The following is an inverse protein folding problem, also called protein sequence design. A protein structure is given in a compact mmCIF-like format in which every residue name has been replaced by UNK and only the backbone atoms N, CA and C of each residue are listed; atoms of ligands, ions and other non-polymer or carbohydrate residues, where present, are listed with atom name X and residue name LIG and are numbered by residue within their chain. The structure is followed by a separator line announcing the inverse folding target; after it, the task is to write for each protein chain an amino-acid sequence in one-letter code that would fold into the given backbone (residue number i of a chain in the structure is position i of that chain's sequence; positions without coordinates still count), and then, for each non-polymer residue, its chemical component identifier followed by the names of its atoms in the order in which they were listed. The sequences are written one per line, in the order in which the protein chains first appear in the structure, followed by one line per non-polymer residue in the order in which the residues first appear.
data_IF_996771245484
#
_entry.id   IF_996771245484
#
_cell.length_a   1.000
_cell.length_b   1.000
_cell.length_c   1.000
_cell.angle_alpha   90.00
_cell.angle_beta   90.00
_cell.angle_gamma   90.00
#
_symmetry.space_group_name_H-M   'P 1'
#
loop_
_entity.id
_entity.type
_entity.pdbx_description
1 polymer ?
#
# COMPACT_ATOMS: atom_id res chain seq x y z
N UNK A 1 32.68 -68.71 -8.28
CA UNK A 1 31.63 -68.08 -7.22
C UNK A 1 31.85 -67.29 -6.61
N UNK A 2 31.35 -66.40 -6.52
CA UNK A 2 31.52 -64.63 -6.20
C UNK A 2 29.89 -64.05 -6.07
N UNK A 3 29.98 -64.22 -4.59
CA UNK A 3 28.48 -63.49 -4.29
C UNK A 3 28.40 -62.27 -4.03
N UNK A 4 27.07 -61.59 -5.07
CA UNK A 4 26.95 -60.24 -4.86
C UNK A 4 26.49 -59.82 -3.78
N UNK A 5 26.87 -58.44 -3.14
CA UNK A 5 26.62 -57.81 -2.24
C UNK A 5 25.25 -57.36 -1.84
N UNK A 6 25.20 -56.89 -0.92
CA UNK A 6 23.87 -56.56 -0.14
C UNK A 6 23.75 -55.15 -1.23
N UNK A 7 22.29 -55.11 -2.11
CA UNK A 7 21.74 -53.79 -2.54
C UNK A 7 21.34 -52.94 -1.22
N UNK A 8 21.80 -51.91 -1.42
CA UNK A 8 20.94 -50.89 -0.42
C UNK A 8 19.96 -50.35 -1.56
N UNK A 9 18.77 -50.95 -0.25
CA UNK A 9 16.93 -50.33 -0.63
C UNK A 9 17.07 -49.48 -0.09
N UNK A 10 17.24 -48.40 -0.79
CA UNK A 10 17.09 -47.00 -0.33
C UNK A 10 15.68 -46.71 -0.73
N UNK A 11 14.72 -46.65 0.62
CA UNK A 11 13.17 -46.73 0.40
C UNK A 11 13.01 -45.35 -0.05
N UNK A 12 11.15 -45.12 -0.30
CA UNK A 12 10.91 -43.82 -0.65
C UNK A 12 11.19 -42.73 0.34
N UNK A 13 11.91 -41.76 -0.47
CA UNK A 13 12.48 -40.85 0.36
C UNK A 13 11.18 -40.21 0.75
N UNK A 14 10.56 -39.46 2.07
CA UNK A 14 9.42 -38.83 2.44
C UNK A 14 10.23 -37.79 2.12
N UNK A 15 9.45 -37.30 0.39
CA UNK A 15 9.41 -35.84 0.33
C UNK A 15 8.59 -34.91 0.47
N UNK A 16 9.25 -34.12 2.25
CA UNK A 16 8.33 -33.14 3.03
C UNK A 16 8.06 -31.99 2.07
N UNK A 17 6.93 -32.02 1.62
CA UNK A 17 6.70 -30.85 0.57
C UNK A 17 6.26 -29.70 1.38
N UNK A 18 6.77 -29.38 2.33
CA UNK A 18 6.71 -28.05 3.45
C UNK A 18 6.14 -27.17 2.26
N UNK A 19 4.93 -26.78 2.53
CA UNK A 19 3.89 -25.80 2.07
C UNK A 19 4.64 -24.38 2.16
N UNK A 20 5.32 -24.00 1.27
CA UNK A 20 6.03 -22.76 1.36
C UNK A 20 5.06 -21.47 1.41
N UNK A 21 4.94 -20.35 2.13
CA UNK A 21 3.49 -19.42 1.67
C UNK A 21 4.70 -18.55 1.76
N UNK A 22 5.86 -17.89 1.29
CA UNK A 22 6.77 -17.23 0.75
C UNK A 22 5.95 -16.16 -0.42
N UNK A 23 5.73 -16.71 -1.00
CA UNK A 23 4.76 -16.22 -2.16
C UNK A 23 4.05 -15.36 -2.02
N UNK A 24 2.68 -16.11 -0.67
CA UNK A 24 1.61 -15.60 -0.58
C UNK A 24 1.67 -14.65 0.49
N UNK A 25 2.74 -14.69 1.61
CA UNK A 25 3.28 -13.17 2.16
C UNK A 25 3.93 -12.34 1.30
N UNK A 26 4.21 -12.37 0.18
CA UNK A 26 5.07 -11.30 -0.25
C UNK A 26 3.95 -10.64 -1.36
N UNK A 27 2.88 -11.23 -1.94
CA UNK A 27 1.42 -11.33 -2.23
C UNK A 27 0.38 -9.91 -1.39
N UNK A 28 1.09 -10.74 0.05
CA UNK A 28 0.12 -9.69 1.07
C UNK A 28 0.84 -8.94 1.32
N UNK A 29 2.26 -8.67 1.84
CA UNK A 29 2.85 -7.45 1.84
C UNK A 29 3.00 -6.42 1.21
N UNK A 30 2.88 -6.81 -0.35
CA UNK A 30 2.10 -6.03 -1.28
C UNK A 30 0.90 -5.11 -1.10
N UNK A 31 -0.07 -6.07 -1.14
CA UNK A 31 -1.76 -5.28 -0.79
C UNK A 31 -1.26 -4.03 0.87
N UNK A 32 -0.73 -4.92 1.38
CA UNK A 32 -0.34 -3.49 2.85
C UNK A 32 0.15 -2.21 2.28
N UNK A 33 1.33 -2.64 1.63
CA UNK A 33 1.94 -1.45 1.44
C UNK A 33 1.43 -0.55 0.10
N UNK A 34 0.60 -1.29 -0.84
CA UNK A 34 -0.35 -0.47 -1.59
C UNK A 34 -1.23 0.28 -0.81
N UNK A 35 -1.86 -0.19 0.41
CA UNK A 35 -2.47 0.28 1.16
C UNK A 35 -1.71 1.31 2.12
N UNK A 36 -0.74 1.46 2.10
CA UNK A 36 0.43 2.44 2.55
C UNK A 36 0.49 1.92 4.68
N UNK A 37 0.18 0.74 4.68
CA UNK A 37 0.53 0.10 5.92
C UNK A 37 1.54 -0.65 5.80
N UNK A 38 2.65 -0.70 7.02
CA UNK A 38 3.64 -0.97 7.50
C UNK A 38 3.39 -1.77 9.19
N UNK A 39 4.13 -2.99 8.66
CA UNK A 39 3.45 -3.98 9.86
C UNK A 39 4.87 -4.24 11.20
N UNK A 40 4.50 -4.21 12.28
CA UNK A 40 5.33 -3.75 13.38
C UNK A 40 5.16 -5.13 13.98
N UNK A 41 5.69 -6.41 14.17
CA UNK A 41 5.57 -7.68 14.97
C UNK A 41 6.12 -7.45 15.86
N UNK A 42 5.00 -8.00 16.87
CA UNK A 42 5.77 -8.16 18.16
C UNK A 42 6.04 -9.38 18.74
N UNK A 43 6.89 -10.23 19.39
CA UNK A 43 7.03 -11.66 19.53
C UNK A 43 6.83 -11.72 20.97
N UNK A 44 5.74 -12.21 20.78
CA UNK A 44 4.96 -12.09 22.73
C UNK A 44 5.34 -13.19 24.05
N UNK A 45 6.22 -13.90 22.80
CA UNK A 45 7.23 -15.14 24.05
C UNK A 45 7.78 -14.67 24.39
N UNK A 46 8.24 -13.07 24.45
CA UNK A 46 9.20 -12.17 25.31
C UNK A 46 10.67 -12.69 25.44
N UNK A 47 11.63 -11.82 26.03
CA UNK A 47 12.85 -12.35 25.85
C UNK A 47 13.04 -14.53 26.27
N UNK A 48 13.49 -15.04 25.07
CA UNK A 48 13.42 -16.19 25.14
C UNK A 48 14.93 -15.93 25.24
N UNK A 49 15.33 -17.27 26.31
CA UNK A 49 16.53 -17.47 26.57
C UNK A 49 17.16 -18.77 25.92
N UNK A 50 18.23 -19.57 26.36
CA UNK A 50 18.46 -20.74 25.64
C UNK A 50 16.88 -21.61 25.75
N UNK A 51 16.59 -22.43 24.19
CA UNK A 51 15.63 -22.88 24.26
C UNK A 51 15.57 -24.69 24.72
N UNK A 52 16.97 -24.68 25.48
CA UNK A 52 17.13 -26.21 25.92
C UNK A 52 16.00 -26.47 27.41
N UNK A 53 15.57 -25.57 28.11
CA UNK A 53 15.04 -25.77 28.80
C UNK A 53 13.81 -24.53 29.61
N UNK A 54 13.06 -25.04 29.24
CA UNK A 54 11.63 -23.57 29.68
C UNK A 54 11.03 -24.38 30.90
N UNK A 55 10.43 -23.58 31.65
CA UNK A 55 10.08 -24.35 33.02
C UNK A 55 8.23 -25.05 32.77
N UNK A 56 8.23 -24.23 31.53
CA UNK A 56 6.87 -25.50 30.60
C UNK A 56 7.10 -26.58 30.40
N UNK A 57 8.60 -26.92 29.96
CA UNK A 57 8.68 -28.57 29.71
C UNK A 57 9.11 -29.40 31.21
N UNK A 58 8.49 -30.70 31.27
CA UNK A 58 8.66 -31.59 32.18
C UNK A 58 9.42 -32.55 31.73
N UNK A 59 10.56 -32.53 30.76
CA UNK A 59 11.64 -32.92 30.60
C UNK A 59 11.10 -34.16 30.29
N UNK A 60 10.17 -34.95 30.34
CA UNK A 60 9.98 -36.55 30.17
C UNK A 60 9.24 -36.33 29.01
N UNK A 61 9.25 -37.84 28.24
CA UNK A 61 8.74 -38.37 27.23
C UNK A 61 7.36 -38.58 27.42
N UNK A 62 6.20 -39.24 26.48
CA UNK A 62 4.82 -39.99 26.45
C UNK A 62 4.75 -41.11 28.05
N UNK A 63 6.36 -41.51 28.45
CA UNK A 63 6.08 -42.99 29.22
C UNK A 63 6.37 -42.27 30.77
N UNK A 64 6.83 -41.05 30.86
CA UNK A 64 7.01 -40.46 32.11
C UNK A 64 8.86 -40.18 32.54
N UNK A 65 9.15 -40.59 31.59
CA UNK A 65 10.77 -41.00 31.34
C UNK A 65 11.64 -40.14 31.32
N UNK A 66 12.86 -39.58 31.38
CA UNK A 66 13.74 -38.39 31.22
C UNK A 66 14.25 -38.44 30.12
N UNK A 67 13.90 -37.77 29.39
CA UNK A 67 14.34 -37.41 27.60
C UNK A 67 15.69 -37.42 27.73
N UNK A 68 16.22 -37.87 27.35
CA UNK A 68 18.11 -37.99 26.67
C UNK A 68 18.18 -38.62 25.34
N UNK A 69 19.68 -38.20 25.36
CA UNK A 69 20.46 -38.38 23.87
C UNK A 69 19.32 -38.19 22.38
N UNK A 70 18.96 -38.78 21.46
CA UNK A 70 19.14 -38.42 20.41
C UNK A 70 17.45 -37.66 20.41
N UNK A 71 16.63 -38.08 22.04
CA UNK A 71 15.39 -37.53 21.50
C UNK A 71 14.84 -36.18 22.26
N UNK A 72 15.84 -36.09 23.27
CA UNK A 72 16.34 -34.61 23.72
C UNK A 72 17.11 -33.79 22.83
N UNK A 73 17.66 -34.29 21.64
CA UNK A 73 18.45 -33.62 20.70
C UNK A 73 17.09 -33.29 19.26
N UNK A 74 16.01 -33.92 19.19
CA UNK A 74 15.26 -33.73 18.38
C UNK A 74 14.72 -32.70 18.91
N UNK A 75 13.80 -33.16 19.56
CA UNK A 75 12.58 -32.05 20.63
C UNK A 75 13.49 -30.44 20.35
N UNK A 76 15.04 -30.48 20.78
CA UNK A 76 15.42 -28.91 20.91
C UNK A 76 15.44 -28.60 19.44
N UNK A 77 16.05 -29.47 18.46
CA UNK A 77 15.69 -29.12 17.16
C UNK A 77 15.03 -28.42 16.55
N UNK A 78 13.87 -29.29 17.25
CA UNK A 78 12.42 -29.11 16.34
C UNK A 78 12.16 -27.74 17.36
N UNK A 79 12.21 -27.34 18.59
CA UNK A 79 11.79 -26.22 19.11
C UNK A 79 12.42 -24.50 18.63
N UNK A 80 14.07 -24.63 18.34
CA UNK A 80 14.70 -24.06 17.96
C UNK A 80 13.97 -23.62 16.42
N UNK A 81 14.25 -24.63 15.55
CA UNK A 81 13.26 -24.29 14.36
C UNK A 81 12.13 -23.60 14.06
N UNK A 82 11.01 -24.18 14.90
CA UNK A 82 9.93 -23.49 14.66
C UNK A 82 9.76 -21.71 15.06
N UNK A 83 10.81 -21.83 16.41
CA UNK A 83 11.12 -20.23 17.08
C UNK A 83 11.75 -19.36 15.59
N UNK A 84 12.83 -19.96 15.13
CA UNK A 84 13.83 -19.58 13.56
C UNK A 84 12.66 -19.18 12.70
N UNK A 85 11.61 -19.85 12.17
CA UNK A 85 11.29 -19.83 11.00
C UNK A 85 9.99 -19.07 11.86
N UNK A 86 9.25 -18.88 13.02
CA UNK A 86 8.40 -17.85 13.17
C UNK A 86 8.91 -16.40 13.01
N UNK A 87 10.02 -16.16 13.37
CA UNK A 87 11.03 -14.77 13.65
C UNK A 87 11.23 -14.20 12.08
N UNK A 88 11.94 -15.56 11.60
CA UNK A 88 11.90 -14.96 10.12
C UNK A 88 10.60 -14.55 9.51
N UNK A 89 9.97 -15.18 9.57
CA UNK A 89 8.42 -15.12 9.09
C UNK A 89 8.02 -13.60 9.34
N UNK A 90 8.11 -12.95 10.39
CA UNK A 90 7.79 -11.47 11.25
C UNK A 90 8.69 -10.90 10.74
N UNK A 91 10.37 -10.72 10.08
CA UNK A 91 11.04 -10.35 9.83
C UNK A 91 11.09 -9.90 8.32
N UNK A 92 10.49 -10.75 7.80
CA UNK A 92 10.13 -11.01 6.25
C UNK A 92 8.67 -9.73 5.94
N UNK A 93 7.67 -9.85 6.91
CA UNK A 93 6.52 -9.08 6.81
C UNK A 93 7.21 -7.70 6.90
N UNK A 94 7.72 -7.24 8.13
CA UNK A 94 8.32 -6.32 8.88
C UNK A 94 9.08 -5.80 7.66
N UNK A 95 9.90 -6.01 6.78
CA UNK A 95 11.13 -5.78 5.64
C UNK A 95 10.49 -5.55 4.40
N UNK A 96 9.21 -5.98 3.98
CA UNK A 96 8.43 -6.05 3.19
C UNK A 96 7.46 -4.90 3.09
N UNK A 97 6.93 -4.43 4.00
CA UNK A 97 5.98 -3.67 4.28
C UNK A 97 6.92 -2.36 4.61
N UNK A 98 8.25 -2.12 5.25
CA UNK A 98 9.32 -1.23 5.80
C UNK A 98 8.55 -0.51 7.06
N UNK A 99 8.12 -1.86 8.01
CA UNK A 99 7.98 -1.38 9.51
C UNK A 99 9.67 -2.63 9.94
N UNK A 100 9.52 -3.02 11.57
CA UNK A 100 10.23 -3.94 12.04
C UNK A 100 9.59 -4.63 13.47
N UNK A 101 10.45 -5.54 13.19
CA UNK A 101 10.58 -6.50 14.31
C UNK A 101 10.87 -5.82 15.95
N UNK A 102 9.72 -6.65 16.83
CA UNK A 102 10.69 -6.49 18.00
C UNK A 102 10.74 -7.65 18.60
N UNK A 103 11.39 -8.67 18.70
CA UNK A 103 11.76 -10.24 19.23
C UNK A 103 12.58 -10.21 20.10
N UNK A 104 12.52 -11.11 21.10
CA UNK A 104 13.68 -11.34 22.23
C UNK A 104 13.38 -10.20 23.54
N UNK A 105 12.34 -9.46 23.58
CA UNK A 105 12.43 -8.74 24.63
C UNK A 105 11.22 -8.34 25.26
N UNK A 106 10.94 -7.89 26.58
CA UNK A 106 9.95 -7.90 27.42
C UNK A 106 9.08 -6.59 27.64
N UNK A 107 9.68 -5.54 27.41
CA UNK A 107 9.01 -3.78 26.39
C UNK A 107 8.17 -4.09 25.61
N UNK A 108 7.23 -4.44 25.93
CA UNK A 108 5.82 -4.44 25.05
C UNK A 108 5.35 -3.01 24.55
N UNK A 109 5.33 -2.06 25.68
CA UNK A 109 4.65 -0.82 25.84
C UNK A 109 6.09 -0.11 25.08
N UNK A 110 7.28 -0.13 25.10
CA UNK A 110 8.09 0.75 24.35
C UNK A 110 8.55 0.12 22.94
N UNK A 111 7.45 -1.23 22.77
CA UNK A 111 7.49 -1.65 21.26
C UNK A 111 6.68 -0.78 20.41
N UNK A 112 5.57 -0.95 20.87
CA UNK A 112 4.37 -0.14 20.82
C UNK A 112 4.53 1.58 20.49
N UNK A 113 5.19 1.89 21.44
CA UNK A 113 5.43 3.52 21.67
C UNK A 113 6.85 3.62 20.48
N UNK A 114 7.36 2.88 19.81
CA UNK A 114 8.72 2.92 18.84
C UNK A 114 7.85 2.84 17.56
N UNK A 115 6.91 1.65 17.53
CA UNK A 115 5.71 1.76 16.46
C UNK A 115 5.31 3.13 15.84
N UNK A 116 4.81 3.52 17.11
CA UNK A 116 3.89 4.57 17.03
C UNK A 116 5.04 5.96 16.25
N UNK A 117 6.05 5.80 16.84
CA UNK A 117 6.76 7.44 16.77
C UNK A 117 7.20 6.98 14.93
N UNK A 118 7.68 6.08 14.62
CA UNK A 118 8.08 5.24 13.25
C UNK A 118 7.25 6.08 12.59
N UNK A 119 5.90 5.52 12.55
CA UNK A 119 4.80 5.93 11.65
C UNK A 119 4.22 7.70 11.53
N UNK A 120 4.97 8.40 12.65
CA UNK A 120 4.76 9.79 13.04
C UNK A 120 5.56 10.76 11.92
N UNK A 121 6.88 10.40 11.31
CA UNK A 121 7.62 10.74 10.45
C UNK A 121 8.26 10.03 9.20
N UNK A 122 7.93 10.16 8.21
CA UNK A 122 8.17 9.52 7.19
C UNK A 122 7.95 10.37 5.88
N UNK A 123 8.86 10.07 5.09
CA UNK A 123 8.89 10.71 3.41
C UNK A 123 7.90 10.26 2.64
N UNK A 124 7.04 10.29 1.59
CA UNK A 124 6.44 9.59 0.38
C UNK A 124 7.49 10.18 -0.92
N UNK A 125 7.57 8.83 -1.29
CA UNK A 125 8.85 9.13 -2.52
C UNK A 125 7.68 8.48 -3.71
N UNK A 126 7.46 8.87 -4.76
CA UNK A 126 6.24 8.10 -5.70
C UNK A 126 7.60 7.55 -6.94
N UNK A 127 7.63 6.24 -7.27
CA UNK A 127 8.22 5.66 -8.45
C UNK A 127 7.07 5.00 -9.15
N UNK A 128 7.81 6.13 -10.42
CA UNK A 128 6.41 5.55 -12.15
C UNK A 128 7.49 4.73 -12.97
N UNK A 129 7.56 3.72 -12.93
CA UNK A 129 8.30 3.03 -14.14
C UNK A 129 7.75 3.87 -15.29
N UNK A 130 9.62 3.95 -16.25
CA UNK A 130 8.99 4.42 -17.40
C UNK A 130 8.87 3.50 -18.89
N UNK A 131 9.43 1.98 -18.25
CA UNK A 131 9.48 0.69 -19.04
C UNK A 131 7.89 0.33 -17.83
N UNK A 132 6.82 0.04 -18.42
CA UNK A 132 5.48 -0.66 -18.09
C UNK A 132 5.59 -1.57 -18.67
N UNK A 133 6.22 -2.64 -18.42
CA UNK A 133 6.48 -4.17 -18.58
C UNK A 133 5.90 -4.89 -17.52
N UNK A 134 4.32 -5.33 -18.08
CA UNK A 134 3.73 -6.00 -16.93
C UNK A 134 3.71 -7.36 -17.28
N UNK A 135 5.10 -8.30 -16.68
CA UNK A 135 5.30 -9.40 -17.09
C UNK A 135 4.69 -10.30 -15.75
N UNK A 136 3.58 -9.61 -14.53
CA UNK A 136 3.25 -10.21 -13.55
C UNK A 136 4.24 -10.68 -12.54
N UNK A 137 5.72 -10.61 -12.56
CA UNK A 137 6.60 -10.84 -11.36
C UNK A 137 6.72 -9.32 -10.56
N UNK A 138 7.66 -9.97 -9.50
CA UNK A 138 7.92 -8.82 -8.39
C UNK A 138 9.17 -8.20 -9.18
N UNK A 139 8.94 -6.80 -9.25
CA UNK A 139 10.38 -6.14 -9.12
C UNK A 139 10.46 -5.30 -7.68
N UNK A 140 12.31 -5.60 -7.56
CA UNK A 140 12.48 -5.04 -6.76
C UNK A 140 12.69 -3.48 -6.66
N UNK A 141 12.64 -2.72 -5.71
CA UNK A 141 12.93 -1.76 -5.07
C UNK A 141 14.08 -1.57 -4.55
N UNK A 142 15.19 -0.35 -4.87
CA UNK A 142 16.30 -0.71 -3.73
C UNK A 142 16.15 1.14 -3.60
N UNK A 143 16.58 1.84 -2.34
CA UNK A 143 16.80 3.25 -2.08
C UNK A 143 18.06 3.38 -1.21
N UNK A 144 18.78 4.20 -1.95
CA UNK A 144 20.02 4.53 -1.31
C UNK A 144 19.93 5.89 -1.12
N UNK A 145 20.31 6.48 0.05
CA UNK A 145 21.08 7.46 0.64
C UNK A 145 22.42 8.12 1.15
N UNK A 146 22.61 9.25 0.37
CA UNK A 146 23.60 9.75 0.22
C UNK A 146 24.54 9.93 1.81
N UNK A 147 23.94 9.86 3.21
CA UNK A 147 24.42 9.93 4.10
C UNK A 147 24.94 8.57 4.50
N UNK A 148 26.39 8.36 5.43
CA UNK A 148 26.49 7.27 5.68
C UNK A 148 26.16 6.98 7.03
N UNK A 149 25.90 5.25 7.41
CA UNK A 149 25.19 4.96 8.61
C UNK A 149 23.96 5.22 8.94
N UNK A 150 22.63 5.75 8.10
CA UNK A 150 21.29 5.52 7.86
C UNK A 150 21.08 4.18 7.34
N UNK A 151 19.86 3.67 8.16
CA UNK A 151 19.35 2.75 7.70
C UNK A 151 18.01 2.83 7.02
N UNK A 152 17.51 2.65 6.03
CA UNK A 152 16.53 3.26 5.10
C UNK A 152 15.47 1.84 5.06
N UNK A 153 14.38 2.02 5.44
CA UNK A 153 13.51 0.78 5.63
C UNK A 153 12.05 1.84 4.76
N UNK A 154 11.94 0.85 3.61
CA UNK A 154 10.86 1.36 2.35
C UNK A 154 10.38 -0.11 2.50
N UNK A 155 8.99 0.17 0.83
CA UNK A 155 8.89 -0.77 0.21
C UNK A 155 9.79 -1.72 -0.12
N UNK A 156 9.66 -2.99 -0.47
CA UNK A 156 10.78 -3.68 -0.87
C UNK A 156 10.55 -4.27 -2.73
N UNK A 157 9.68 -3.75 -3.19
CA UNK A 157 9.11 -3.63 -4.16
C UNK A 157 7.74 -3.83 -5.10
N UNK A 158 7.20 -4.34 -6.37
CA UNK A 158 5.73 -4.36 -6.77
C UNK A 158 5.44 -5.69 -7.62
N UNK A 159 4.66 -6.02 -7.51
CA UNK A 159 4.12 -7.12 -8.37
C UNK A 159 4.11 -6.04 -10.04
N UNK A 160 4.17 -6.31 -11.14
CA UNK A 160 4.26 -5.87 -12.64
C UNK A 160 2.60 -6.26 -13.03
N UNK A 161 1.75 -6.80 -12.36
CA UNK A 161 0.58 -6.59 -12.67
C UNK A 161 -0.02 -5.35 -13.80
N UNK A 162 -0.79 -6.24 -14.94
CA UNK A 162 -1.35 -5.44 -16.08
C UNK A 162 -3.11 -4.33 -15.34
N UNK A 163 -2.64 -3.40 -15.50
CA UNK A 163 -3.59 -2.38 -14.75
C UNK A 163 -4.61 -2.70 -15.13
N UNK A 164 -4.93 -2.57 -16.71
CA UNK A 164 -6.32 -2.97 -17.45
C UNK A 164 -6.68 -4.41 -17.07
N UNK A 165 -6.41 -5.21 -15.98
CA UNK A 165 -7.59 -5.85 -15.40
C UNK A 165 -8.19 -5.11 -14.89
N UNK A 166 -8.26 -3.96 -13.64
CA UNK A 166 -9.17 -3.31 -13.26
C UNK A 166 -10.28 -3.10 -13.95
N UNK A 167 -10.25 -2.79 -15.11
CA UNK A 167 -11.33 -2.40 -15.94
C UNK A 167 -12.33 -3.62 -16.19
N UNK A 168 -12.34 -4.78 -15.57
CA UNK A 168 -12.40 -6.40 -15.98
C UNK A 168 -13.36 -6.17 -14.11
N UNK A 169 -12.95 -6.05 -13.55
CA UNK A 169 -13.79 -6.02 -12.20
C UNK A 169 -15.15 -6.08 -12.48
N UNK A 170 -15.88 -6.25 -11.32
CA UNK A 170 -17.60 -5.84 -10.73
C UNK A 170 -17.20 -4.15 -10.76
N UNK A 171 -18.55 -3.65 -11.04
CA UNK A 171 -18.45 -1.99 -10.75
C UNK A 171 -18.66 -1.80 -9.47
N UNK A 172 -19.23 -2.63 -8.27
CA UNK A 172 -19.60 -2.58 -7.36
C UNK A 172 -18.04 -2.27 -6.57
N UNK A 173 -17.33 -3.49 -6.82
CA UNK A 173 -15.96 -3.77 -6.52
C UNK A 173 -15.18 -2.26 -6.64
N UNK A 174 -15.30 -1.60 -7.89
CA UNK A 174 -14.52 -0.25 -8.49
C UNK A 174 -14.82 0.75 -7.83
N UNK A 175 -16.43 1.13 -7.66
CA UNK A 175 -17.05 2.13 -6.88
C UNK A 175 -16.83 1.58 -5.14
N UNK A 176 -17.16 0.87 -4.64
CA UNK A 176 -16.11 0.37 -3.00
C UNK A 176 -15.04 0.86 -2.76
N UNK A 177 -13.56 0.56 -3.56
CA UNK A 177 -12.57 1.24 -4.10
C UNK A 177 -12.32 2.55 -4.28
N UNK A 178 -13.19 3.44 -5.04
CA UNK A 178 -13.38 4.73 -4.66
C UNK A 178 -14.07 5.35 -3.69
N UNK A 179 -14.81 5.06 -2.83
CA UNK A 179 -15.34 5.38 -1.87
C UNK A 179 -14.31 4.76 -0.91
N UNK A 180 -13.39 4.23 -0.66
CA UNK A 180 -12.44 3.40 0.44
C UNK A 180 -11.41 5.10 0.62
N UNK A 181 -10.82 5.22 -0.76
CA UNK A 181 -10.07 6.82 -1.06
C UNK A 181 -10.81 8.07 -0.88
N UNK A 182 -12.15 8.51 -0.73
CA UNK A 182 -13.44 9.77 -0.98
C UNK A 182 -12.91 9.83 0.58
N UNK A 183 -13.03 8.83 1.64
CA UNK A 183 -13.35 9.45 2.89
C UNK A 183 -12.29 10.21 3.49
N UNK A 184 -13.28 11.35 5.05
CA UNK A 184 -12.15 11.95 5.47
C UNK A 184 -10.92 11.02 5.97
N UNK A 185 -9.61 11.81 5.79
CA UNK A 185 -8.65 11.41 6.90
C UNK A 185 -8.04 9.47 5.54
N UNK A 186 -8.61 9.25 4.71
CA UNK A 186 -8.36 8.49 4.13
C UNK A 186 -6.86 8.10 3.79
N UNK A 187 -5.70 7.78 3.06
CA UNK A 187 -4.12 8.01 3.00
C UNK A 187 -4.72 8.30 1.28
N UNK A 188 -3.19 9.03 1.08
CA UNK A 188 -3.60 9.95 0.17
C UNK A 188 -2.87 8.50 -1.69
N UNK A 189 -3.91 8.53 -2.34
CA UNK A 189 -3.72 7.81 -3.69
C UNK A 189 -3.13 8.43 -4.42
N UNK A 190 -1.77 8.05 -5.07
CA UNK A 190 -0.48 8.47 -5.66
C UNK A 190 -0.66 7.74 -7.59
N UNK A 191 -1.82 6.80 -7.46
CA UNK A 191 -1.49 6.33 -9.09
C UNK A 191 -1.67 7.39 -10.00
N UNK A 192 -2.37 8.49 -9.64
CA UNK A 192 -2.31 9.52 -10.73
C UNK A 192 -1.74 10.82 -9.65
N UNK A 193 -0.95 11.55 -11.00
CA UNK A 193 -0.65 12.54 -10.58
C UNK A 193 -1.32 13.95 -11.18
N UNK A 194 -1.56 14.43 -9.98
CA UNK A 194 -1.99 16.17 -10.50
C UNK A 194 -1.74 16.82 -9.55
N UNK A 195 -1.60 18.65 -9.71
CA UNK A 195 -2.05 19.64 -9.33
C UNK A 195 -3.23 20.07 -9.01
N UNK A 196 -3.83 20.90 -7.73
CA UNK A 196 -5.13 21.12 -7.62
C UNK A 196 -4.91 22.52 -7.54
N UNK A 197 -5.61 23.55 -7.30
CA UNK A 197 -5.86 24.98 -6.80
C UNK A 197 -7.56 24.99 -6.58
N UNK A 198 -7.49 25.35 -5.86
CA UNK A 198 -9.08 26.08 -5.12
C UNK A 198 -8.41 27.32 -4.88
N UNK A 199 -9.77 28.06 -5.50
CA UNK A 199 -10.21 29.72 -6.04
C UNK A 199 -10.97 30.17 -4.46
N UNK A 200 -10.51 30.81 -3.67
CA UNK A 200 -11.68 31.01 -2.52
C UNK A 200 -12.13 31.87 -3.25
N UNK A 201 -14.07 32.53 -3.98
CA UNK A 201 -14.28 33.46 -4.26
C UNK A 201 -14.90 34.24 -3.00
N UNK A 202 -15.19 35.82 -3.84
CA UNK A 202 -15.35 36.73 -2.88
C UNK A 202 -17.12 36.30 -1.78
N UNK A 203 -17.00 36.84 -0.49
CA UNK A 203 -18.40 36.30 0.40
C UNK A 203 -19.70 36.54 -0.54
N UNK A 204 -20.30 35.31 -0.37
CA UNK A 204 -21.66 35.49 -0.24
C UNK A 204 -22.46 34.27 0.33
N UNK A 205 -23.77 34.46 0.49
CA UNK A 205 -24.39 33.78 1.19
C UNK A 205 -24.40 32.25 0.69
N UNK A 206 -24.23 32.13 -0.75
CA UNK A 206 -23.90 30.64 -1.91
C UNK A 206 -22.75 31.21 -2.16
N UNK A 207 -21.26 30.42 -2.41
CA UNK A 207 -20.53 31.01 -3.82
C UNK A 207 -20.31 29.91 -4.49
N UNK A 208 -19.97 29.99 -5.43
CA UNK A 208 -19.72 28.82 -6.43
C UNK A 208 -17.63 29.19 -6.57
N UNK A 209 -17.31 27.92 -6.12
CA UNK A 209 -15.64 27.96 -5.82
C UNK A 209 -15.25 27.59 -7.01
N UNK A 210 -14.21 27.71 -7.76
CA UNK A 210 -13.27 27.24 -8.63
C UNK A 210 -12.40 26.17 -8.25
N UNK A 211 -12.37 25.10 -8.85
CA UNK A 211 -11.52 24.18 -8.71
C UNK A 211 -10.67 23.56 -9.88
N UNK A 212 -9.48 23.72 -9.82
CA UNK A 212 -8.73 23.65 -11.44
C UNK A 212 -7.78 22.86 -10.77
N UNK A 213 -7.55 21.21 -11.72
CA UNK A 213 -7.07 20.24 -11.50
C UNK A 213 -6.25 20.64 -13.00
N UNK A 214 -3.98 20.03 -12.55
CA UNK A 214 -3.74 19.79 -13.79
C UNK A 214 -3.08 18.77 -13.68
N UNK A 215 -3.49 17.72 -14.20
CA UNK A 215 -3.07 16.36 -14.85
C UNK A 215 -1.96 15.62 -15.47
N UNK A 216 -0.77 15.20 -14.55
CA UNK A 216 0.33 14.70 -15.11
C UNK A 216 -0.31 13.19 -16.07
N UNK A 217 0.28 13.56 -17.33
CA UNK A 217 -0.02 12.73 -18.60
C UNK A 217 0.91 11.63 -18.44
N UNK A 218 1.84 11.67 -17.87
CA UNK A 218 3.00 10.27 -17.67
C UNK A 218 2.23 9.23 -16.77
N UNK A 219 1.20 9.26 -16.17
CA UNK A 219 0.17 8.35 -15.17
C UNK A 219 -0.99 8.02 -15.78
N UNK A 220 -1.27 9.28 -16.86
CA UNK A 220 -2.45 8.69 -17.87
C UNK A 220 -1.98 7.58 -18.69
N UNK A 221 -3.28 6.76 -18.83
CA UNK A 221 -3.54 5.73 -19.78
C UNK A 221 -4.19 5.79 -20.95
N UNK A 222 -3.85 5.17 -22.36
CA UNK A 222 -4.33 5.65 -23.86
C UNK A 222 -5.11 4.16 -24.01
N UNK A 223 -6.10 4.40 -24.80
CA UNK A 223 -6.56 3.16 -25.87
C UNK A 223 -5.82 3.63 -27.05
N UNK A 224 -4.95 2.92 -27.66
CA UNK A 224 -4.54 3.45 -29.28
C UNK A 224 -5.87 2.41 -30.17
N UNK A 225 -5.72 3.16 -31.18
CA UNK A 225 -7.34 2.89 -31.92
C UNK A 225 -6.68 2.78 -33.29
N UNK A 226 -7.05 2.52 -34.25
CA UNK A 226 -6.48 2.60 -35.81
C UNK A 226 -6.26 3.98 -36.43
N UNK A 227 -5.69 4.07 -36.82
CA UNK A 227 -5.05 5.26 -37.48
C UNK A 227 -4.56 6.06 -36.37
N UNK A 228 -4.06 5.81 -35.23
CA UNK A 228 -3.14 6.50 -34.68
C UNK A 228 -3.72 7.56 -33.64
N UNK A 229 -5.46 7.60 -33.55
CA UNK A 229 -6.09 8.16 -32.39
C UNK A 229 -5.87 7.38 -31.14
N UNK A 230 -5.79 7.82 -30.06
CA UNK A 230 -5.80 7.44 -28.80
C UNK A 230 -7.15 8.22 -27.90
N UNK A 231 -7.43 7.11 -27.10
CA UNK A 231 -8.67 7.25 -25.86
C UNK A 231 -8.28 7.51 -24.87
N UNK A 232 -8.59 8.09 -23.88
CA UNK A 232 -8.18 8.36 -22.53
C UNK A 232 -9.85 8.43 -21.89
N UNK A 233 -10.28 7.77 -20.79
CA UNK A 233 -10.76 7.78 -19.77
C UNK A 233 -10.98 8.57 -18.91
N UNK A 234 -11.08 9.56 -18.30
CA UNK A 234 -10.88 9.95 -16.47
C UNK A 234 -12.19 10.42 -16.01
N UNK A 235 -12.21 9.83 -14.51
CA UNK A 235 -13.21 10.46 -13.80
C UNK A 235 -12.36 11.34 -12.42
N UNK A 236 -13.64 12.16 -12.33
CA UNK A 236 -12.73 13.57 -11.51
C UNK A 236 -13.77 13.58 -10.47
N UNK A 237 -13.33 13.65 -9.12
CA UNK A 237 -14.63 13.79 -7.95
C UNK A 237 -14.05 15.30 -6.95
N UNK A 238 -14.63 15.78 -6.65
CA UNK A 238 -14.62 16.63 -6.07
C UNK A 238 -15.49 16.95 -4.54
N UNK A 239 -15.30 16.88 -3.47
CA UNK A 239 -16.20 16.11 -2.30
C UNK A 239 -15.95 17.38 -1.10
N UNK A 240 -16.32 17.81 -0.40
CA UNK A 240 -16.42 19.14 0.79
C UNK A 240 -17.72 18.26 1.71
N UNK A 241 -16.18 18.37 3.00
CA UNK A 241 -16.26 17.65 4.42
C UNK A 241 -16.67 18.79 5.09
N UNK A 242 -17.75 19.24 5.75
CA UNK A 242 -17.76 19.93 7.23
C UNK A 242 -16.66 19.52 7.94
N UNK A 243 -16.76 20.65 8.90
CA UNK A 243 -15.49 20.13 10.25
C UNK A 243 -16.39 18.51 11.08
N UNK A 244 -17.84 18.21 11.15
CA UNK A 244 -18.49 17.23 11.49
C UNK A 244 -18.35 16.08 10.56
N UNK A 245 -17.51 16.24 9.74
CA UNK A 245 -17.42 14.95 8.34
C UNK A 245 -18.48 14.46 7.66
N UNK A 246 -19.34 15.69 7.68
CA UNK A 246 -20.56 15.70 6.63
C UNK A 246 -20.08 15.92 5.75
N UNK A 247 -20.36 15.16 4.62
CA UNK A 247 -20.06 15.78 3.17
C UNK A 247 -21.57 17.03 2.31
N UNK A 248 -20.94 18.43 2.76
CA UNK A 248 -21.55 19.59 1.83
C UNK A 248 -22.11 19.49 0.59
N UNK A 249 -21.32 19.07 -0.04
CA UNK A 249 -21.21 19.09 -1.38
C UNK A 249 -20.33 18.35 -2.31
N UNK A 250 -20.56 17.34 -3.47
CA UNK A 250 -19.89 17.26 -4.04
C UNK A 250 -20.04 17.18 -5.57
N UNK A 251 -19.07 16.84 -6.68
CA UNK A 251 -19.31 17.28 -7.90
C UNK A 251 -18.65 16.10 -8.35
N UNK A 252 -18.99 15.00 -9.25
CA UNK A 252 -18.46 13.80 -9.93
C UNK A 252 -18.53 14.19 -11.38
N UNK A 253 -17.45 13.94 -11.97
CA UNK A 253 -17.46 14.23 -13.81
C UNK A 253 -16.71 13.00 -14.42
N UNK A 254 -17.58 12.55 -15.54
CA UNK A 254 -15.72 11.46 -16.09
C UNK A 254 -16.25 12.51 -18.03
N UNK A 255 -14.66 12.11 -18.28
CA UNK A 255 -14.35 12.33 -19.76
C UNK A 255 -14.20 11.42 -20.30
N UNK A 256 -14.40 10.73 -21.42
CA UNK A 256 -13.94 9.98 -22.00
C UNK A 256 -13.73 10.59 -23.52
N UNK A 257 -12.66 10.94 -24.28
CA UNK A 257 -12.59 11.71 -25.23
C UNK A 257 -11.19 11.13 -26.17
N UNK A 258 -11.24 11.13 -27.57
CA UNK A 258 -10.21 11.18 -27.78
C UNK A 258 -9.09 12.64 -27.59
N UNK A 259 -7.51 11.75 -28.10
CA UNK A 259 -6.46 12.76 -28.56
C UNK A 259 -5.31 12.50 -29.06
N UNK A 260 -5.03 13.53 -30.18
CA UNK A 260 -4.48 13.30 -31.27
C UNK A 260 -2.72 13.03 -31.19
N UNK A 261 -1.86 12.53 -31.16
CA UNK A 261 -0.87 12.45 -30.98
C UNK A 261 0.07 13.24 -30.52
N UNK A 262 -0.17 14.52 -31.54
CA UNK A 262 0.67 15.77 -31.58
C UNK A 262 0.31 16.25 -30.27
N UNK A 263 -1.14 16.44 -29.82
CA UNK A 263 -1.68 17.11 -28.47
C UNK A 263 -0.93 16.44 -27.76
N UNK A 264 -0.62 14.94 -27.61
CA UNK A 264 -0.10 14.11 -26.56
C UNK A 264 1.26 14.69 -25.96
N UNK A 265 2.17 15.11 -27.50
CA UNK A 265 3.55 15.77 -26.98
C UNK A 265 3.18 16.75 -26.15
N UNK A 266 2.69 17.62 -27.18
CA UNK A 266 2.31 19.08 -25.99
C UNK A 266 1.74 19.34 -24.52
N UNK A 267 0.93 18.10 -24.52
CA UNK A 267 0.69 18.17 -23.30
C UNK A 267 1.52 17.61 -22.03
N UNK A 268 2.45 16.23 -22.68
CA UNK A 268 3.25 15.91 -21.95
C UNK A 268 4.03 17.10 -20.93
N UNK A 269 4.12 18.21 -21.08
CA UNK A 269 5.06 19.20 -20.59
C UNK A 269 4.39 20.08 -19.82
N UNK A 270 3.00 20.33 -21.07
CA UNK A 270 1.72 21.57 -20.02
C UNK A 270 0.97 20.41 -19.07
N UNK A 271 0.80 19.55 -18.94
CA UNK A 271 -0.30 18.72 -18.53
C UNK A 271 -1.85 19.08 -19.10
N UNK A 272 -2.37 17.73 -18.18
CA UNK A 272 -3.96 18.34 -18.89
C UNK A 272 -5.03 18.91 -17.80
N UNK A 273 -5.46 20.31 -18.07
CA UNK A 273 -6.20 21.02 -17.27
C UNK A 273 -7.84 20.35 -17.19
N UNK A 274 -8.17 20.27 -16.24
CA UNK A 274 -9.68 20.26 -16.04
C UNK A 274 -10.23 21.16 -14.91
N UNK A 275 -11.26 21.55 -15.15
CA UNK A 275 -12.11 22.44 -14.67
C UNK A 275 -14.04 22.02 -14.11
N UNK A 276 -13.47 22.75 -12.83
CA UNK A 276 -15.35 22.81 -12.12
C UNK A 276 -15.15 23.73 -11.22
N UNK A 277 -16.76 23.41 -11.33
CA UNK A 277 -16.73 24.58 -9.83
C UNK A 277 -17.86 23.66 -8.68
N UNK A 278 -17.37 24.14 -7.23
CA UNK A 278 -18.57 23.47 -6.05
C UNK A 278 -19.29 24.73 -5.65
N UNK A 279 -20.42 24.12 -5.14
CA UNK A 279 -21.53 25.81 -4.56
C UNK A 279 -21.79 24.98 -3.24
N UNK A 280 -21.41 26.01 -2.19
CA UNK A 280 -20.84 25.68 -0.62
C UNK A 280 -21.73 27.41 -0.44
N UNK A 281 -22.17 27.16 1.07
CA UNK A 281 -22.24 28.18 1.96
C UNK A 281 -21.01 28.46 2.42
N UNK A 282 -21.26 29.67 3.23
CA UNK A 282 -19.99 30.04 4.00
C UNK A 282 -19.91 29.19 5.25
N UNK A 283 -18.46 28.85 5.65
CA UNK A 283 -18.06 27.64 6.59
C UNK A 283 -16.83 27.45 6.56
N UNK A 284 -16.30 26.17 7.12
CA UNK A 284 -14.88 25.40 7.09
C UNK A 284 -15.05 24.19 6.60
N UNK A 285 -14.33 24.54 5.51
CA UNK A 285 -14.59 22.66 4.38
C UNK A 285 -12.82 22.30 4.83
N UNK A 286 -12.81 20.43 4.18
CA UNK A 286 -11.77 19.81 3.74
C UNK A 286 -12.45 19.49 1.92
N UNK A 287 -11.72 19.80 1.53
CA UNK A 287 -12.34 18.95 -0.08
C UNK A 287 -11.47 18.10 -0.52
N UNK A 288 -11.74 17.28 -0.75
CA UNK A 288 -11.29 15.70 -0.82
C UNK A 288 -11.19 15.53 -2.64
N UNK A 289 -10.02 15.56 -3.02
CA UNK A 289 -9.93 15.85 -4.31
C UNK A 289 -9.79 14.84 -4.98
N UNK A 290 -10.27 13.81 -6.41
CA UNK A 290 -9.52 12.66 -6.95
C UNK A 290 -9.79 12.77 -8.06
N UNK A 291 -8.62 12.11 -8.89
CA UNK A 291 -8.84 11.95 -10.43
C UNK A 291 -8.31 10.36 -10.66
N UNK A 292 -9.47 9.66 -11.56
CA UNK A 292 -9.27 8.12 -11.58
C UNK A 292 -9.01 8.04 -13.14
N UNK A 293 -8.16 6.93 -13.35
CA UNK A 293 -8.28 6.81 -14.86
C UNK A 293 -8.80 5.18 -15.06
N UNK A 294 -9.86 4.99 -15.36
CA UNK A 294 -11.12 4.18 -15.78
C UNK A 294 -10.60 3.11 -16.79
N UNK A 295 -9.54 3.20 -17.22
CA UNK A 295 -8.79 2.04 -18.00
C UNK A 295 -7.85 1.41 -17.23
N UNK A 296 -7.14 1.79 -16.09
CA UNK A 296 -6.28 1.21 -15.09
C UNK A 296 -6.85 0.84 -13.86
N UNK A 297 -7.59 2.16 -13.07
CA UNK A 297 -8.18 1.98 -11.62
C UNK A 297 -7.22 3.04 -11.03
N UNK A 298 -6.48 3.60 -11.48
CA UNK A 298 -5.04 4.25 -11.06
C UNK A 298 -5.92 5.75 -10.56
N UNK A 299 -5.99 5.81 -9.16
CA UNK A 299 -6.38 7.10 -8.58
C UNK A 299 -5.41 8.02 -7.74
N UNK A 300 -5.47 9.25 -8.26
CA UNK A 300 -4.61 10.31 -7.98
C UNK A 300 -5.80 10.98 -6.57
N UNK A 301 -5.29 10.82 -5.15
CA UNK A 301 -6.30 11.94 -4.24
C UNK A 301 -5.37 12.98 -3.33
N UNK A 302 -5.87 14.49 -3.06
CA UNK A 302 -5.37 15.01 -2.69
C UNK A 302 -6.30 15.99 -1.45
N UNK A 303 -6.12 16.63 -0.79
CA UNK A 303 -6.77 17.45 0.04
C UNK A 303 -6.68 18.52 0.45
N UNK A 304 -7.40 19.70 0.43
CA UNK A 304 -7.29 21.02 0.24
C UNK A 304 -8.02 21.83 1.49
N UNK A 305 -7.76 22.26 2.74
CA UNK A 305 -8.54 22.92 3.44
C UNK A 305 -9.15 24.55 2.66
N UNK A 306 -10.30 24.49 2.80
CA UNK A 306 -11.53 25.58 2.57
C UNK A 306 -11.65 26.33 3.69
N UNK A 307 -11.97 27.78 3.48
CA UNK A 307 -12.61 28.83 4.46
C UNK A 307 -13.51 29.15 3.54
N UNK A 308 -14.47 29.59 3.53
CA UNK A 308 -15.75 30.62 2.82
C UNK A 308 -16.33 31.76 3.84
N UNK A 309 -15.78 33.13 4.10
CA UNK A 309 -16.88 33.97 4.71
C UNK A 309 -17.71 33.83 4.66
N UNK A 310 -18.90 34.85 5.93
CA UNK A 310 -19.57 35.13 5.61
C UNK A 310 -19.75 36.49 5.00
N UNK A 311 -21.09 36.93 3.69
CA UNK A 311 -21.09 38.68 4.24
C UNK A 311 -21.11 39.41 5.01
N UNK A 312 -20.61 40.58 4.98
CA UNK A 312 -20.82 41.32 5.64
C UNK A 312 -22.55 41.64 6.25
N UNK A 313 -22.83 41.84 6.75
CA UNK A 313 -23.99 42.53 7.75
C UNK A 313 -24.38 43.76 7.00
N UNK A 314 -25.08 44.55 5.71
CA UNK A 314 -25.51 45.26 6.05
C UNK A 314 -25.99 46.15 7.12
N UNK A 315 -25.23 47.00 7.47
CA UNK A 315 -25.46 47.84 8.44
C UNK A 315 -27.27 48.06 7.93
N UNK A 316 -28.02 48.32 8.96
CA UNK A 316 -29.12 49.30 9.34
C UNK A 316 -28.78 50.40 9.58
#
# INVERSE_FOLDING_TARGET
MGTPGPELNLGPGQFRIERSYAEDLQQTAAQLTDAQIAVYPVDARGLMGSTLTTASDPGTNELGLGRLGAEFGEQVSNADSKLLDTQATMEQLANETGGRVFKNRNDVDNSVALSLADGSSYYLLGYYPEDKNWDGKFHKIQVNVAQPKLQVRHRQGYFAVDPTQWGKQAKEDREAELMSVMGPDSPLATGMIFDARVVPPAPASRVQVPVELLIDMRTLSFEEKKGGERLYSLEFHVAAYAPDGKMAAHHDARVDAPIKAETVAARLQQGFPYRTQLELPPGRYRLRLAVRDNRTGFLGTTEVPLVLEKPAAEGK
#
